data_IF_526562579065
#
_entry.id   IF_526562579065
#
_cell.length_a   1.000
_cell.length_b   1.000
_cell.length_c   1.000
_cell.angle_alpha   90.00
_cell.angle_beta   90.00
_cell.angle_gamma   90.00
#
_symmetry.space_group_name_H-M   'P 1'
#
loop_
_entity.id
_entity.type
_entity.pdbx_description
1 polymer ?
#
# COMPACT_ATOMS: atom_id res chain seq x y z
N UNK A 1 7.53 -21.02 -57.63
CA UNK A 1 7.97 -20.12 -57.24
C UNK A 1 7.29 -19.99 -55.85
N UNK A 2 7.71 -19.69 -54.17
CA UNK A 2 7.31 -20.81 -53.40
C UNK A 2 6.95 -19.74 -52.34
N UNK A 3 6.24 -21.14 -51.19
CA UNK A 3 6.14 -20.69 -49.66
C UNK A 3 5.90 -19.66 -49.03
N UNK A 4 4.60 -19.95 -48.14
CA UNK A 4 5.17 -20.22 -47.00
C UNK A 4 3.51 -20.82 -46.03
N UNK A 5 4.06 -22.55 -46.38
CA UNK A 5 3.09 -22.97 -45.18
C UNK A 5 4.26 -23.82 -44.31
N UNK A 6 3.45 -22.97 -43.01
CA UNK A 6 4.71 -23.54 -42.23
C UNK A 6 3.87 -23.69 -40.50
N UNK A 7 3.86 -24.69 -39.91
CA UNK A 7 3.82 -25.29 -38.76
C UNK A 7 2.44 -24.82 -37.38
N UNK A 8 1.90 -25.18 -37.46
CA UNK A 8 1.37 -25.21 -36.26
C UNK A 8 1.74 -26.02 -35.09
N UNK A 9 2.96 -26.10 -34.42
CA UNK A 9 3.79 -27.08 -33.77
C UNK A 9 3.48 -26.51 -32.55
N UNK A 10 2.70 -27.18 -31.51
CA UNK A 10 3.21 -27.28 -29.84
C UNK A 10 3.60 -26.20 -29.54
N UNK A 11 2.91 -25.29 -28.83
CA UNK A 11 3.11 -23.98 -27.53
C UNK A 11 1.83 -24.53 -26.89
N UNK A 12 1.98 -25.64 -26.48
CA UNK A 12 1.36 -25.55 -24.66
C UNK A 12 2.73 -25.90 -23.93
N UNK A 13 3.51 -24.28 -24.15
CA UNK A 13 4.32 -24.09 -23.28
C UNK A 13 4.23 -23.66 -21.71
N UNK A 14 4.17 -25.13 -21.08
CA UNK A 14 4.74 -24.77 -19.89
C UNK A 14 4.75 -23.73 -19.17
N UNK A 15 3.69 -23.06 -18.32
CA UNK A 15 4.48 -22.21 -17.37
C UNK A 15 4.66 -22.83 -16.22
N UNK A 16 6.01 -23.75 -16.06
CA UNK A 16 6.54 -24.09 -15.31
C UNK A 16 6.86 -22.35 -14.33
N UNK A 17 6.19 -22.01 -13.26
CA UNK A 17 6.64 -21.13 -12.65
C UNK A 17 8.05 -21.55 -12.30
N UNK A 18 8.97 -20.49 -12.98
CA UNK A 18 10.30 -20.03 -12.52
C UNK A 18 10.84 -20.41 -11.39
N UNK A 19 11.41 -21.53 -10.90
CA UNK A 19 11.67 -21.25 -9.49
C UNK A 19 12.46 -19.56 -9.09
N UNK A 20 12.04 -18.78 -8.17
CA UNK A 20 12.70 -17.62 -7.54
C UNK A 20 13.97 -17.91 -7.75
N UNK A 21 14.87 -17.30 -9.00
CA UNK A 21 16.19 -17.35 -8.64
C UNK A 21 16.60 -17.06 -7.24
N UNK A 22 17.55 -17.57 -6.30
CA UNK A 22 18.40 -17.45 -5.17
C UNK A 22 19.23 -15.69 -5.81
N UNK A 23 18.42 -15.03 -4.57
CA UNK A 23 19.45 -13.91 -4.39
C UNK A 23 21.23 -14.52 -4.50
N UNK A 24 21.75 -14.86 -5.78
CA UNK A 24 23.49 -14.55 -5.33
C UNK A 24 24.23 -13.22 -5.17
N UNK A 25 25.05 -13.33 -4.75
CA UNK A 25 25.59 -12.00 -4.13
C UNK A 25 26.59 -11.42 -4.94
N UNK A 26 26.42 -10.23 -5.09
CA UNK A 26 27.12 -9.35 -5.57
C UNK A 26 28.09 -8.77 -4.64
N UNK A 27 29.29 -9.77 -4.83
CA UNK A 27 30.87 -9.19 -4.17
C UNK A 27 31.69 -7.98 -4.90
N UNK A 28 31.62 -7.17 -4.51
CA UNK A 28 32.71 -6.43 -4.57
C UNK A 28 34.11 -7.10 -4.58
N UNK A 29 35.10 -7.18 -5.54
CA UNK A 29 36.60 -8.01 -5.02
C UNK A 29 37.28 -7.64 -3.96
N UNK A 30 36.84 -6.52 -3.58
CA UNK A 30 37.88 -5.56 -2.31
C UNK A 30 36.88 -4.94 -1.78
N UNK A 31 36.56 -4.74 -0.18
CA UNK A 31 35.79 -4.19 0.55
C UNK A 31 36.33 -3.51 1.72
N UNK A 32 35.80 -1.97 2.84
CA UNK A 32 36.37 -1.99 3.85
C UNK A 32 35.33 -1.38 4.88
N UNK A 33 35.44 -2.08 6.20
CA UNK A 33 34.55 -0.81 6.68
C UNK A 33 35.68 0.06 7.80
N UNK A 34 35.88 1.23 7.33
CA UNK A 34 36.45 2.44 8.16
C UNK A 34 35.71 3.23 9.27
N UNK A 35 36.71 3.02 10.04
CA UNK A 35 35.97 3.67 11.43
C UNK A 35 36.85 4.56 12.08
N UNK A 36 36.87 5.46 12.66
CA UNK A 36 37.03 6.12 13.87
C UNK A 36 36.70 7.13 14.72
N UNK A 37 37.19 7.03 16.00
CA UNK A 37 36.50 7.92 16.93
C UNK A 37 37.62 8.53 17.59
N UNK A 38 36.92 10.10 17.35
CA UNK A 38 37.52 11.41 18.38
C UNK A 38 36.78 12.07 19.93
N UNK A 39 37.17 11.70 20.76
CA UNK A 39 36.40 12.30 22.05
C UNK A 39 35.09 11.68 21.63
N UNK A 40 33.72 12.49 22.24
CA UNK A 40 32.47 11.54 22.24
C UNK A 40 31.71 11.07 20.23
N UNK A 41 32.85 11.56 19.44
CA UNK A 41 32.18 11.83 17.98
C UNK A 41 32.66 10.29 17.17
N UNK A 42 32.04 9.74 17.03
CA UNK A 42 32.55 8.35 15.94
C UNK A 42 31.83 8.73 14.94
N UNK A 43 32.77 7.70 13.46
CA UNK A 43 32.00 8.06 12.36
C UNK A 43 32.63 6.73 11.26
N UNK A 44 31.57 6.70 10.52
CA UNK A 44 32.30 4.84 9.76
C UNK A 44 31.79 5.55 8.51
N UNK A 45 32.82 4.61 7.12
CA UNK A 45 32.23 4.42 6.26
C UNK A 45 32.86 2.93 5.59
N UNK A 46 31.55 2.24 5.03
CA UNK A 46 31.75 1.82 4.05
C UNK A 46 32.42 1.91 2.76
N UNK A 47 33.04 1.19 2.20
CA UNK A 47 33.65 1.06 0.99
C UNK A 47 33.94 -0.25 -0.09
N UNK A 48 33.46 -0.54 -1.34
CA UNK A 48 33.46 -1.22 -2.41
C UNK A 48 34.04 -0.98 -3.32
N UNK A 49 35.04 -1.95 -3.78
CA UNK A 49 35.91 -1.44 -5.04
C UNK A 49 34.65 -1.42 -6.68
N UNK A 50 34.81 -1.05 -7.33
CA UNK A 50 33.56 -1.08 -8.66
C UNK A 50 34.74 -0.52 -9.95
N UNK A 51 35.70 -0.22 -9.99
CA UNK A 51 36.32 0.23 -11.07
C UNK A 51 37.68 -0.88 -11.25
N UNK A 52 38.11 -0.86 -12.71
CA UNK A 52 39.03 -1.79 -13.05
C UNK A 52 40.36 -0.98 -12.56
N UNK A 53 41.52 -1.77 -12.65
CA UNK A 53 42.61 -1.60 -12.15
C UNK A 53 43.24 -2.99 -10.85
N UNK A 54 44.71 -3.38 -11.14
CA UNK A 54 45.41 -4.41 -10.32
C UNK A 54 45.49 -3.16 -8.69
N UNK A 55 45.06 -4.93 -8.17
CA UNK A 55 45.34 -4.30 -6.55
C UNK A 55 44.17 -3.69 -5.52
N UNK A 56 44.47 -2.42 -4.90
CA UNK A 56 43.54 -2.13 -4.86
C UNK A 56 43.48 -0.58 -6.02
N UNK A 57 43.80 -0.87 -6.45
CA UNK A 57 44.02 1.11 -7.74
C UNK A 57 42.67 0.66 -8.26
N UNK A 58 42.01 1.70 -8.56
CA UNK A 58 40.73 2.35 -8.97
C UNK A 58 39.64 3.02 -8.31
N UNK A 59 38.69 2.50 -8.87
CA UNK A 59 37.51 3.18 -8.45
C UNK A 59 36.74 2.28 -7.36
N UNK A 60 36.33 3.17 -6.29
CA UNK A 60 35.71 2.78 -4.82
C UNK A 60 34.35 3.35 -4.60
N UNK A 61 33.49 2.69 -4.48
CA UNK A 61 32.28 3.21 -3.95
C UNK A 61 32.33 3.54 -2.75
N UNK A 62 31.81 4.77 -2.11
CA UNK A 62 31.08 4.70 -0.49
C UNK A 62 29.99 3.19 -0.67
N UNK A 63 29.86 2.80 0.50
CA UNK A 63 28.23 2.22 0.41
C UNK A 63 27.49 2.89 1.18
N UNK A 64 27.32 3.51 2.56
CA UNK A 64 27.15 4.83 3.64
C UNK A 64 28.17 5.06 4.41
N UNK A 65 27.93 6.34 4.78
CA UNK A 65 28.40 7.49 5.68
C UNK A 65 27.94 7.36 6.97
N UNK A 66 28.13 6.54 8.18
CA UNK A 66 27.23 7.22 9.31
C UNK A 66 28.38 7.98 10.26
N UNK A 67 27.92 9.13 11.11
CA UNK A 67 28.23 9.61 12.49
C UNK A 67 27.28 9.43 13.11
N UNK A 68 27.96 9.58 14.90
CA UNK A 68 27.57 9.37 15.76
C UNK A 68 27.64 9.90 16.98
N UNK A 69 27.34 11.26 17.68
CA UNK A 69 27.87 11.94 18.84
C UNK A 69 27.09 11.18 19.68
N UNK A 70 27.67 11.08 21.05
CA UNK A 70 27.44 10.19 22.44
C UNK A 70 27.97 11.00 23.54
N UNK A 71 26.43 11.59 24.02
CA UNK A 71 26.42 12.66 25.23
C UNK A 71 26.62 12.16 26.66
N UNK A 72 26.76 12.37 27.40
CA UNK A 72 27.48 12.05 28.98
C UNK A 72 26.07 12.07 29.24
N UNK A 73 24.95 12.32 29.10
CA UNK A 73 23.32 12.94 29.49
C UNK A 73 22.17 12.57 28.20
N UNK A 74 21.52 11.94 28.65
CA UNK A 74 19.96 12.21 27.54
C UNK A 74 20.08 13.21 27.53
N UNK A 75 19.82 13.58 25.31
CA UNK A 75 19.43 14.96 25.29
C UNK A 75 18.16 15.82 25.80
N UNK A 76 16.71 14.57 26.01
CA UNK A 76 15.69 15.10 26.20
C UNK A 76 15.10 15.71 24.78
N UNK A 77 15.68 15.50 23.60
CA UNK A 77 15.02 15.68 22.52
C UNK A 77 14.71 14.64 21.14
N UNK A 78 13.34 14.51 20.69
CA UNK A 78 13.47 13.51 19.71
C UNK A 78 12.93 14.37 18.43
N UNK A 79 14.29 14.19 17.74
CA UNK A 79 13.58 14.94 16.17
C UNK A 79 14.39 13.53 15.22
N UNK A 80 13.97 13.87 14.07
CA UNK A 80 13.87 13.09 12.40
C UNK A 80 14.07 14.01 11.69
N UNK A 81 15.72 14.05 11.25
CA UNK A 81 15.64 15.39 9.89
C UNK A 81 16.40 14.71 9.16
N UNK A 82 16.09 15.29 7.88
CA UNK A 82 16.83 14.50 6.74
C UNK A 82 17.17 15.72 5.81
N UNK A 83 18.43 15.80 5.50
CA UNK A 83 19.16 16.85 4.43
C UNK A 83 19.69 16.44 3.52
N UNK A 84 20.31 17.35 2.75
CA UNK A 84 20.83 17.06 1.53
C UNK A 84 22.07 17.85 1.41
N UNK A 85 23.30 17.53 1.54
CA UNK A 85 24.69 18.17 2.11
C UNK A 85 25.63 18.44 0.83
N UNK A 86 25.69 19.14 0.05
CA UNK A 86 26.68 19.27 -1.32
C UNK A 86 28.14 19.46 -0.64
N UNK A 87 28.70 18.32 -1.07
CA UNK A 87 30.34 18.40 -0.89
C UNK A 87 31.09 19.27 -1.69
N UNK A 88 30.38 19.61 -2.96
CA UNK A 88 31.36 20.31 -4.08
C UNK A 88 31.54 19.22 -5.26
N UNK A 89 31.72 19.92 -6.20
CA UNK A 89 32.28 19.25 -7.66
C UNK A 89 31.28 18.53 -7.94
N UNK A 90 30.06 18.24 -7.68
CA UNK A 90 28.63 17.72 -8.35
C UNK A 90 28.47 16.59 -7.12
N UNK A 91 29.38 16.29 -6.00
CA UNK A 91 29.08 15.21 -5.23
C UNK A 91 28.30 15.80 -4.41
N UNK A 92 27.82 15.02 -3.75
CA UNK A 92 26.41 15.37 -2.71
C UNK A 92 26.27 13.63 -1.34
N UNK A 93 25.71 14.10 -0.37
CA UNK A 93 25.04 12.80 0.20
C UNK A 93 23.92 13.36 0.62
N UNK A 94 22.74 12.45 1.05
CA UNK A 94 21.42 12.72 1.89
C UNK A 94 21.66 12.09 3.09
N UNK A 95 21.15 12.42 4.22
CA UNK A 95 21.82 12.38 6.09
C UNK A 95 20.34 12.27 6.56
N UNK A 96 19.91 10.96 7.04
CA UNK A 96 18.88 11.22 7.90
C UNK A 96 19.77 11.10 9.51
N UNK A 97 19.23 11.95 10.38
CA UNK A 97 19.74 12.17 11.92
C UNK A 97 18.31 11.75 12.86
N UNK A 98 18.91 10.79 14.07
CA UNK A 98 17.86 10.70 14.60
C UNK A 98 18.49 10.65 16.30
N UNK A 99 17.85 11.29 17.16
CA UNK A 99 18.40 11.11 18.73
C UNK A 99 17.46 10.03 19.31
N UNK A 100 18.54 8.82 19.84
CA UNK A 100 18.12 8.13 20.76
C UNK A 100 18.88 7.88 21.99
N UNK A 101 18.26 8.84 23.49
CA UNK A 101 18.43 8.82 24.79
C UNK A 101 19.81 9.82 24.88
N UNK A 102 21.31 9.26 24.67
CA UNK A 102 22.13 10.49 25.01
C UNK A 102 23.10 10.28 23.86
N UNK A 103 22.53 10.06 22.53
CA UNK A 103 23.04 9.66 20.76
C UNK A 103 22.65 10.44 20.18
N UNK A 104 22.90 11.29 19.40
CA UNK A 104 22.74 11.24 17.65
C UNK A 104 23.44 10.35 16.83
N UNK A 105 22.75 9.74 15.91
CA UNK A 105 23.05 9.17 14.93
C UNK A 105 22.43 9.56 13.83
N UNK A 106 23.34 10.04 12.99
CA UNK A 106 23.18 10.43 11.35
C UNK A 106 23.94 9.29 10.14
N UNK A 107 23.21 8.84 9.44
CA UNK A 107 23.46 8.10 8.14
C UNK A 107 22.94 8.67 6.85
N UNK A 108 24.17 8.22 5.72
CA UNK A 108 23.47 8.41 4.42
C UNK A 108 21.93 7.90 4.40
N UNK A 109 21.51 8.41 3.60
CA UNK A 109 20.02 7.55 2.79
C UNK A 109 20.50 7.19 0.98
N UNK A 110 21.14 8.70 0.58
CA UNK A 110 20.95 8.53 -1.25
C UNK A 110 22.82 9.80 -0.54
N UNK A 111 23.43 8.96 -1.98
CA UNK A 111 24.42 9.94 -2.15
C UNK A 111 25.45 9.52 -3.30
N UNK A 112 26.08 10.03 -4.39
CA UNK A 112 26.84 9.62 -5.42
C UNK A 112 28.27 9.93 -5.38
N UNK A 113 28.96 9.73 -3.70
CA UNK A 113 30.30 9.99 -3.51
C UNK A 113 31.05 8.15 -3.76
N UNK A 114 31.91 8.59 -4.70
CA UNK A 114 32.95 7.62 -5.53
C UNK A 114 34.20 7.75 -4.73
N UNK A 115 35.37 6.91 -4.28
CA UNK A 115 36.91 7.30 -4.24
C UNK A 115 37.66 6.71 -5.12
N UNK A 116 38.09 7.61 -5.53
CA UNK A 116 39.68 7.15 -6.58
C UNK A 116 41.11 6.76 -5.91
N UNK A 117 41.41 5.38 -6.02
CA UNK A 117 42.62 5.13 -5.56
C UNK A 117 43.65 4.98 -6.69
N UNK A 118 45.00 5.66 -6.36
CA UNK A 118 46.26 5.44 -7.65
C UNK A 118 47.40 5.48 -6.43
N UNK A 119 48.39 4.49 -6.74
CA UNK A 119 49.08 4.71 -5.97
C UNK A 119 49.80 4.44 -4.77
N UNK A 120 48.81 3.99 -3.73
CA UNK A 120 48.13 4.20 -2.43
C UNK A 120 48.12 5.20 -1.51
N UNK A 121 47.37 5.91 -2.64
CA UNK A 121 46.85 7.31 -2.20
C UNK A 121 45.15 7.35 -2.31
N UNK A 122 44.46 7.82 -1.66
CA UNK A 122 42.72 7.90 -1.85
C UNK A 122 42.53 9.16 -1.73
N UNK A 123 41.42 9.51 -2.71
CA UNK A 123 40.55 10.61 -2.87
C UNK A 123 39.12 10.67 -3.39
N UNK A 124 38.72 11.42 -2.78
CA UNK A 124 37.46 11.40 -3.69
C UNK A 124 37.32 11.46 -5.33
N UNK A 125 37.06 10.74 -6.17
CA UNK A 125 36.64 11.17 -7.28
C UNK A 125 36.44 12.96 -8.11
N UNK A 126 37.41 13.05 -8.34
CA UNK A 126 37.50 14.66 -9.31
C UNK A 126 38.21 15.51 -8.37
N UNK A 127 38.20 15.77 -6.89
CA UNK A 127 38.55 16.14 -6.67
C UNK A 127 40.14 16.45 -6.07
N UNK A 128 40.38 17.40 -5.55
CA UNK A 128 41.70 17.73 -4.58
C UNK A 128 41.66 17.75 -3.31
N UNK A 129 42.29 17.89 -2.25
CA UNK A 129 43.23 16.91 -2.12
C UNK A 129 43.38 14.93 -2.36
N UNK A 130 44.25 14.44 -1.59
CA UNK A 130 44.60 12.91 -1.57
C UNK A 130 44.62 12.99 -0.12
N UNK A 131 43.28 12.71 0.81
CA UNK A 131 42.88 12.98 1.89
C UNK A 131 43.08 11.47 2.71
N UNK A 132 43.42 9.79 2.09
CA UNK A 132 43.75 8.92 2.46
C UNK A 132 44.83 8.46 2.01
N UNK A 133 45.19 7.16 2.62
CA UNK A 133 45.91 5.93 2.23
C UNK A 133 45.74 4.65 2.50
N UNK A 134 46.47 3.84 1.79
CA UNK A 134 46.84 2.31 2.03
C UNK A 134 47.87 1.92 2.21
N UNK A 135 48.77 1.37 3.75
CA UNK A 135 49.37 0.76 3.88
C UNK A 135 49.37 -0.90 4.20
N UNK A 136 49.81 -1.50 3.12
CA UNK A 136 49.44 -3.03 3.49
C UNK A 136 47.82 -3.59 2.98
N UNK A 137 47.01 -3.89 3.95
CA UNK A 137 45.59 -4.08 3.68
C UNK A 137 45.03 -2.64 4.32
N UNK A 138 46.05 -1.90 5.21
CA UNK A 138 45.19 -0.96 6.21
C UNK A 138 44.84 -0.17 5.36
N UNK A 139 43.41 0.64 4.60
CA UNK A 139 43.04 1.53 4.07
C UNK A 139 42.78 2.84 5.60
N UNK A 140 42.81 4.07 5.12
CA UNK A 140 42.80 5.32 5.78
C UNK A 140 42.10 6.37 5.08
N UNK A 141 40.90 7.24 5.88
CA UNK A 141 40.51 7.82 5.27
C UNK A 141 40.31 9.14 5.78
N UNK A 142 40.16 10.22 5.37
CA UNK A 142 39.38 11.70 6.02
C UNK A 142 38.48 12.27 5.38
N UNK A 143 37.76 12.87 5.57
CA UNK A 143 37.12 13.88 4.41
C UNK A 143 37.32 15.34 4.72
N UNK A 144 37.95 15.69 5.13
CA UNK A 144 38.84 17.31 6.03
C UNK A 144 40.22 16.71 6.67
N UNK A 145 41.36 16.60 5.60
CA UNK A 145 42.97 16.43 6.31
C UNK A 145 42.66 17.32 6.97
N UNK A 146 42.80 18.84 6.91
CA UNK A 146 42.92 19.87 8.15
C UNK A 146 41.93 20.02 9.57
N UNK A 147 40.84 19.26 9.18
CA UNK A 147 40.36 19.29 10.04
C UNK A 147 40.32 18.65 11.12
N UNK A 148 40.66 19.17 12.47
CA UNK A 148 40.87 18.74 13.98
C UNK A 148 39.94 18.38 14.91
N UNK A 149 38.79 18.42 14.02
CA UNK A 149 37.76 17.78 15.02
C UNK A 149 37.13 16.35 14.69
N UNK A 150 37.99 15.72 12.90
CA UNK A 150 37.53 14.86 12.29
C UNK A 150 38.34 13.39 12.73
N UNK A 151 37.81 12.73 13.26
CA UNK A 151 38.60 11.42 12.81
C UNK A 151 39.35 10.72 12.04
N UNK A 152 40.14 10.16 12.13
CA UNK A 152 41.12 9.50 11.15
C UNK A 152 40.26 8.38 10.89
N UNK A 153 39.94 8.08 9.83
CA UNK A 153 39.25 6.29 9.98
C UNK A 153 40.23 5.40 9.37
N UNK A 154 39.97 4.36 9.51
CA UNK A 154 40.89 3.19 9.72
C UNK A 154 40.12 1.99 9.69
N UNK A 155 40.30 0.58 8.59
CA UNK A 155 39.94 -0.27 8.58
C UNK A 155 40.90 -1.04 7.38
N UNK A 156 40.65 -2.49 7.43
CA UNK A 156 41.08 -3.49 6.78
C UNK A 156 40.68 -4.00 5.32
N UNK A 157 41.36 -3.77 4.17
CA UNK A 157 40.60 -4.48 3.03
C UNK A 157 40.40 -6.00 3.00
N UNK A 158 39.42 -6.17 2.94
CA UNK A 158 38.95 -7.81 2.75
C UNK A 158 38.80 -7.63 1.38
N UNK A 159 38.92 -8.84 0.91
CA UNK A 159 38.89 -9.56 -0.37
C UNK A 159 37.82 -10.74 -0.65
N UNK A 160 36.70 -10.54 -0.89
CA UNK A 160 35.51 -10.96 -1.27
C UNK A 160 35.72 -12.61 -0.81
N UNK A 161 34.76 -13.13 -0.29
CA UNK A 161 34.92 -14.81 -0.04
C UNK A 161 35.17 -15.58 -1.36
N UNK A 162 36.40 -16.30 -1.68
CA UNK A 162 35.73 -17.44 -2.40
C UNK A 162 34.83 -17.93 -2.59
N UNK A 163 34.21 -17.84 -1.28
CA UNK A 163 33.10 -19.32 -1.23
C UNK A 163 31.73 -18.46 -1.68
N UNK A 164 30.75 -19.11 -2.85
CA UNK A 164 29.78 -18.44 -3.28
C UNK A 164 28.45 -18.58 -1.91
N UNK A 165 28.32 -17.29 -2.19
CA UNK A 165 26.69 -16.94 -0.87
C UNK A 165 26.13 -16.65 -1.39
N UNK A 166 24.77 -17.60 -1.17
CA UNK A 166 23.32 -17.43 -1.77
C UNK A 166 22.45 -17.25 -0.33
N UNK A 167 21.65 -16.21 -1.36
CA UNK A 167 20.42 -16.15 -0.07
C UNK A 167 18.44 -16.39 -0.47
N UNK A 168 18.11 -17.18 -0.12
CA UNK A 168 16.08 -17.51 -0.72
C UNK A 168 15.62 -17.77 0.02
N UNK A 169 14.32 -16.83 0.19
CA UNK A 169 13.40 -16.74 0.66
C UNK A 169 12.13 -17.66 0.36
N UNK A 170 11.79 -18.47 1.10
CA UNK A 170 11.09 -19.97 0.93
C UNK A 170 9.78 -19.43 1.42
N UNK A 171 9.74 -18.75 2.70
CA UNK A 171 8.27 -18.42 3.32
C UNK A 171 8.89 -16.95 3.47
N UNK A 172 8.00 -16.22 3.20
CA UNK A 172 6.83 -16.02 2.57
C UNK A 172 6.51 -16.76 1.00
N UNK A 173 5.62 -17.58 0.12
CA UNK A 173 5.88 -17.47 -1.44
C UNK A 173 5.62 -16.38 -1.96
N UNK A 174 5.66 -15.92 -3.23
CA UNK A 174 5.15 -15.01 -4.34
C UNK A 174 3.92 -14.83 -3.94
N UNK A 175 3.22 -13.45 -4.18
CA UNK A 175 1.69 -13.14 -3.53
C UNK A 175 1.07 -14.10 -2.52
N UNK A 176 1.76 -14.58 -1.70
CA UNK A 176 1.04 -15.59 -0.59
C UNK A 176 0.06 -14.49 0.48
N UNK A 177 -0.76 -14.79 0.37
CA UNK A 177 -2.11 -14.28 1.31
C UNK A 177 -2.26 -14.35 2.71
N UNK A 178 -2.19 -13.13 3.27
CA UNK A 178 -2.66 -13.65 5.00
C UNK A 178 -3.90 -12.86 4.97
N UNK A 179 -4.46 -13.62 6.37
CA UNK A 179 -5.65 -12.85 6.90
C UNK A 179 -5.71 -12.62 8.52
N UNK A 180 -6.21 -11.68 8.85
CA UNK A 180 -6.03 -11.28 10.15
C UNK A 180 -7.24 -12.25 10.80
N UNK A 181 -7.20 -12.71 11.97
CA UNK A 181 -8.10 -13.66 12.57
C UNK A 181 -9.37 -13.07 13.25
N UNK A 182 -10.40 -13.66 12.93
CA UNK A 182 -11.66 -13.54 12.88
C UNK A 182 -12.48 -13.46 14.82
N UNK A 183 -11.12 -13.69 15.66
CA UNK A 183 -11.26 -13.12 16.80
C UNK A 183 -11.13 -11.95 17.50
N UNK A 184 -12.08 -11.85 18.29
CA UNK A 184 -12.58 -10.27 19.13
C UNK A 184 -11.33 -9.26 19.13
N UNK A 185 -10.11 -9.57 19.13
CA UNK A 185 -9.24 -8.73 18.87
C UNK A 185 -8.54 -9.00 17.55
N UNK A 186 -8.31 -10.12 17.09
CA UNK A 186 -7.82 -10.31 15.96
C UNK A 186 -6.52 -10.15 15.71
N UNK A 187 -5.68 -11.10 14.82
CA UNK A 187 -4.35 -10.83 15.04
C UNK A 187 -3.43 -11.31 13.60
N UNK A 188 -2.93 -11.21 12.80
CA UNK A 188 -2.41 -11.46 11.82
C UNK A 188 -0.65 -11.96 11.92
N UNK A 189 -0.57 -13.43 11.74
CA UNK A 189 0.72 -14.30 11.79
C UNK A 189 1.37 -14.42 10.84
N UNK A 190 2.24 -14.13 10.38
CA UNK A 190 3.44 -14.36 9.21
C UNK A 190 4.63 -15.24 9.44
N UNK A 191 4.85 -16.02 8.61
CA UNK A 191 6.35 -17.23 8.80
C UNK A 191 6.97 -16.79 7.75
N UNK A 192 8.53 -16.58 8.58
CA UNK A 192 9.37 -15.83 7.70
C UNK A 192 10.61 -16.67 7.49
N UNK A 193 10.99 -17.79 6.34
CA UNK A 193 12.11 -18.57 5.87
C UNK A 193 12.67 -18.25 5.01
N UNK A 194 13.73 -18.26 5.30
CA UNK A 194 15.01 -18.15 3.97
C UNK A 194 16.21 -19.26 4.64
N UNK A 195 16.61 -19.59 3.30
CA UNK A 195 17.84 -20.42 3.10
C UNK A 195 18.96 -19.74 2.73
N UNK A 196 20.31 -19.83 3.43
CA UNK A 196 21.35 -19.25 2.74
C UNK A 196 22.61 -20.42 2.61
N UNK A 197 23.41 -20.31 1.54
CA UNK A 197 24.50 -21.13 1.43
C UNK A 197 25.13 -20.27 1.95
N UNK A 198 26.65 -20.23 2.65
CA UNK A 198 27.03 -21.68 3.45
C UNK A 198 25.79 -21.32 4.80
N UNK A 199 25.62 -22.60 5.45
CA UNK A 199 24.49 -22.38 6.82
C UNK A 199 25.16 -21.54 7.72
N UNK A 200 26.35 -21.62 7.87
CA UNK A 200 26.60 -20.38 9.35
C UNK A 200 26.37 -19.20 9.06
N UNK A 201 25.99 -18.72 7.99
CA UNK A 201 25.20 -17.38 7.68
C UNK A 201 23.41 -16.94 7.88
N UNK A 202 22.83 -18.46 8.65
CA UNK A 202 21.60 -18.42 8.72
C UNK A 202 21.34 -17.36 10.15
N UNK A 203 22.11 -16.72 10.92
CA UNK A 203 21.93 -16.10 11.79
C UNK A 203 21.93 -15.04 11.77
N UNK A 204 22.54 -14.66 10.85
CA UNK A 204 23.01 -13.01 10.18
C UNK A 204 21.53 -12.43 8.87
N UNK A 205 21.27 -13.36 8.86
CA UNK A 205 19.96 -13.27 8.02
C UNK A 205 19.33 -11.86 8.76
N UNK A 206 19.09 -10.81 8.09
CA UNK A 206 18.04 -9.52 9.16
C UNK A 206 16.77 -9.54 8.03
N UNK A 207 15.34 -9.32 8.54
CA UNK A 207 14.21 -9.44 7.66
C UNK A 207 13.59 -8.05 7.95
N UNK A 208 13.50 -7.48 6.92
CA UNK A 208 12.48 -6.38 6.71
C UNK A 208 10.96 -6.77 6.67
N UNK A 209 10.11 -6.58 7.48
CA UNK A 209 8.63 -6.41 6.87
C UNK A 209 7.85 -5.63 7.39
N UNK A 210 6.61 -5.00 6.60
CA UNK A 210 5.93 -4.18 6.52
C UNK A 210 5.69 -3.77 8.01
N UNK A 211 5.61 -2.51 7.87
CA UNK A 211 5.08 -1.70 8.94
C UNK A 211 3.53 -1.61 8.86
N UNK A 212 2.72 -1.61 9.89
CA UNK A 212 1.34 -0.91 10.23
C UNK A 212 1.02 -0.30 11.14
N UNK A 213 0.33 0.74 10.98
CA UNK A 213 0.06 1.87 11.68
C UNK A 213 -0.65 1.77 12.69
N UNK A 214 -0.35 2.17 13.99
CA UNK A 214 -0.43 2.46 15.60
C UNK A 214 -1.06 1.13 15.97
N UNK A 215 0.10 -0.53 15.65
CA UNK A 215 0.07 -1.59 15.93
C UNK A 215 1.44 -2.07 16.46
N UNK A 216 1.24 -2.82 17.55
CA UNK A 216 1.97 -3.96 18.33
C UNK A 216 2.36 -4.83 17.03
N UNK A 217 3.85 -4.97 17.10
CA UNK A 217 3.99 -6.23 16.67
C UNK A 217 5.04 -7.04 17.71
N UNK A 218 5.19 -8.18 17.49
CA UNK A 218 5.78 -8.87 18.24
C UNK A 218 6.33 -10.29 17.36
N UNK A 219 7.59 -10.38 17.64
CA UNK A 219 8.53 -11.49 16.96
C UNK A 219 8.83 -12.69 18.24
N UNK A 220 8.92 -13.69 17.55
CA UNK A 220 10.61 -14.92 18.38
C UNK A 220 11.58 -13.94 18.19
N UNK A 221 11.77 -13.28 17.37
CA UNK A 221 13.06 -12.55 17.71
C UNK A 221 12.94 -11.25 16.81
N UNK A 222 12.81 -10.37 18.30
CA UNK A 222 12.43 -8.75 18.14
C UNK A 222 13.54 -8.22 17.26
N UNK A 223 14.64 -7.76 17.04
CA UNK A 223 15.88 -7.88 15.99
C UNK A 223 15.42 -8.26 14.76
N UNK A 224 14.65 -8.95 14.45
CA UNK A 224 13.98 -9.57 13.32
C UNK A 224 15.32 -10.23 12.53
N UNK A 225 15.80 -11.25 13.12
CA UNK A 225 17.33 -11.97 13.11
C UNK A 225 17.06 -13.34 12.67
N UNK A 226 17.46 -13.98 12.12
CA UNK A 226 17.69 -15.07 11.71
C UNK A 226 16.53 -16.36 10.25
N UNK A 227 17.28 -17.36 10.36
CA UNK A 227 16.62 -17.78 9.12
C UNK A 227 15.00 -18.37 9.33
N UNK A 228 14.94 -18.26 10.48
CA UNK A 228 13.14 -18.32 10.52
C UNK A 228 13.18 -17.67 11.65
N UNK A 229 11.83 -16.61 11.36
CA UNK A 229 11.38 -15.79 12.84
C UNK A 229 9.44 -15.84 12.05
N UNK A 230 8.73 -15.52 13.59
CA UNK A 230 7.36 -15.69 13.13
C UNK A 230 7.28 -14.59 13.89
N UNK A 231 6.29 -13.43 13.01
CA UNK A 231 6.07 -11.77 13.30
C UNK A 231 4.08 -11.97 13.85
N UNK A 232 3.40 -11.62 14.70
CA UNK A 232 2.39 -11.36 14.64
C UNK A 232 2.72 -9.85 15.05
N UNK A 233 0.95 -9.40 13.93
CA UNK A 233 0.75 -8.11 14.11
C UNK A 233 -0.50 -8.27 14.97
N UNK A 234 -1.12 -7.52 16.29
CA UNK A 234 -1.80 -7.61 17.28
C UNK A 234 -3.21 -7.08 16.92
N UNK A 235 -4.30 -7.25 16.86
CA UNK A 235 -5.55 -6.23 16.31
C UNK A 235 -5.06 -5.89 14.76
N UNK A 236 -6.89 -6.04 14.32
CA UNK A 236 -6.99 -5.59 13.29
C UNK A 236 -6.13 -3.93 12.86
N UNK A 237 -5.85 -3.13 11.84
CA UNK A 237 -5.51 -1.64 11.25
C UNK A 237 -7.08 -0.90 11.63
N UNK A 238 -6.09 0.82 11.51
CA UNK A 238 -7.36 1.72 11.70
C UNK A 238 -7.53 1.78 9.98
N UNK A 239 -6.53 2.21 9.44
CA UNK A 239 -6.81 2.73 7.73
C UNK A 239 -6.96 1.35 6.76
N UNK A 240 -7.58 1.12 6.05
CA UNK A 240 -8.07 0.50 5.02
C UNK A 240 -6.63 0.20 4.14
N UNK A 241 -5.61 1.30 3.88
CA UNK A 241 -4.10 1.39 3.78
C UNK A 241 -3.30 0.61 4.11
N UNK A 242 -3.57 -0.38 5.35
CA UNK A 242 -2.77 -1.18 5.96
C UNK A 242 -3.46 -2.50 5.27
N UNK A 243 -3.97 -2.62 4.84
CA UNK A 243 -4.06 -3.80 4.04
C UNK A 243 -3.97 -3.74 2.63
N UNK A 244 -3.90 -4.76 1.67
CA UNK A 244 -3.18 -4.94 0.57
C UNK A 244 -1.74 -5.70 0.53
N UNK A 245 -1.13 -4.97 -1.31
CA UNK A 245 0.26 -5.52 -1.35
C UNK A 245 1.21 -5.06 -0.51
N UNK A 246 1.90 -5.83 0.31
CA UNK A 246 3.08 -5.28 0.97
C UNK A 246 4.44 -6.32 0.53
N UNK A 247 5.36 -5.85 0.99
CA UNK A 247 7.11 -6.15 0.66
C UNK A 247 7.53 -7.23 2.17
N UNK A 248 8.19 -7.89 1.64
CA UNK A 248 9.04 -8.62 2.81
C UNK A 248 10.43 -8.78 2.31
N UNK A 249 11.29 -8.13 2.75
CA UNK A 249 12.59 -8.78 2.38
C UNK A 249 13.23 -9.32 3.26
N UNK A 250 14.52 -10.39 2.60
CA UNK A 250 15.72 -10.66 3.71
C UNK A 250 16.73 -10.62 2.75
N UNK A 251 17.90 -9.84 4.31
CA UNK A 251 18.98 -9.28 3.27
C UNK A 251 20.03 -10.33 4.58
N UNK A 252 21.08 -10.19 3.85
CA UNK A 252 22.39 -11.01 4.82
C UNK A 252 23.79 -10.32 4.05
N UNK A 253 24.47 -9.35 4.87
CA UNK A 253 25.76 -9.16 4.79
C UNK A 253 26.79 -9.74 5.24
N UNK A 254 27.44 -10.20 4.59
CA UNK A 254 28.65 -11.01 4.71
C UNK A 254 30.24 -10.19 4.42
N UNK A 255 30.42 -9.21 5.74
CA UNK A 255 31.83 -8.62 4.92
C UNK A 255 31.24 -7.54 4.05
N UNK A 256 31.65 -7.12 3.13
CA UNK A 256 30.98 -6.29 2.19
C UNK A 256 29.98 -6.61 1.20
N UNK A 257 29.93 -8.03 0.96
CA UNK A 257 28.77 -8.64 0.18
C UNK A 257 27.64 -8.27 1.06
N UNK A 258 26.77 -8.03 -0.49
CA UNK A 258 25.35 -8.24 0.50
C UNK A 258 24.07 -8.98 -0.92
N UNK A 259 23.41 -9.82 -0.30
CA UNK A 259 22.41 -10.57 -0.56
C UNK A 259 21.05 -9.81 -0.03
N UNK A 260 20.44 -9.49 -1.17
CA UNK A 260 18.91 -9.22 -0.80
C UNK A 260 17.94 -9.93 -1.24
N UNK A 261 16.62 -10.48 -0.93
CA UNK A 261 15.34 -11.04 -1.91
C UNK A 261 14.40 -10.60 -1.22
N UNK A 262 13.49 -10.24 -1.84
CA UNK A 262 11.82 -9.70 -1.73
C UNK A 262 10.72 -10.72 -2.06
N UNK A 263 9.80 -10.63 -1.35
CA UNK A 263 8.72 -11.11 -1.71
C UNK A 263 7.39 -10.28 -1.79
N UNK A 264 6.30 -10.26 -2.57
CA UNK A 264 5.07 -9.67 -2.67
C UNK A 264 4.34 -10.81 -1.53
N UNK A 265 3.69 -9.75 -0.19
CA UNK A 265 2.46 -10.87 0.30
C UNK A 265 1.81 -9.75 0.46
N UNK A 266 0.00 -10.17 0.56
CA UNK A 266 -1.26 -9.50 0.63
C UNK A 266 -2.00 -9.77 1.89
N UNK A 267 -2.11 -8.50 2.81
CA UNK A 267 -3.11 -8.62 3.84
C UNK A 267 -4.11 -8.46 3.27
N UNK A 268 -4.79 -8.77 4.34
CA UNK A 268 -6.72 -9.18 4.25
C UNK A 268 -7.41 -8.83 5.89
N UNK A 269 -8.41 -8.33 5.58
CA UNK A 269 -9.45 -8.37 7.00
C UNK A 269 -10.54 -9.56 6.89
N UNK A 270 -10.84 -10.29 8.21
CA UNK A 270 -12.19 -11.09 7.75
C UNK A 270 -13.36 -10.34 7.65
N UNK A 271 -13.81 -10.70 6.62
CA UNK A 271 -15.14 -9.38 5.90
C UNK A 271 -16.30 -9.06 7.09
N UNK A 272 -16.83 -10.24 7.73
CA UNK A 272 -17.79 -10.31 8.57
C UNK A 272 -17.83 -9.93 9.73
N UNK A 273 -16.59 -10.23 10.57
CA UNK A 273 -16.44 -9.85 11.72
C UNK A 273 -16.31 -7.99 12.15
N UNK A 274 -16.26 -8.47 13.65
CA UNK A 274 -16.64 -6.56 13.63
C UNK A 274 -15.54 -6.52 15.02
N UNK A 275 -14.38 -6.91 14.11
CA UNK A 275 -13.21 -6.76 15.68
C UNK A 275 -12.17 -5.56 15.04
N UNK A 276 -12.55 -4.80 14.27
CA UNK A 276 -12.10 -3.29 13.82
C UNK A 276 -12.21 -2.47 14.88
N UNK A 277 -11.04 -1.41 14.70
CA UNK A 277 -11.17 -0.91 15.82
C UNK A 277 -12.27 -0.20 16.19
N UNK A 278 -12.88 0.28 15.94
CA UNK A 278 -14.29 0.85 16.37
C UNK A 278 -15.49 -0.41 16.94
N UNK A 279 -15.69 -1.90 16.47
CA UNK A 279 -15.90 -2.48 17.35
C UNK A 279 -17.36 -2.43 16.86
N UNK A 280 -17.89 -1.84 16.18
CA UNK A 280 -19.32 -1.10 15.92
C UNK A 280 -20.04 -2.14 14.61
N UNK A 281 -19.15 -1.87 13.87
CA UNK A 281 -19.49 -2.73 12.48
C UNK A 281 -18.87 -3.65 11.96
N UNK A 282 -19.60 -4.46 10.93
CA UNK A 282 -19.07 -5.60 10.28
C UNK A 282 -17.36 -4.76 9.44
N UNK A 283 -16.58 -5.03 9.53
CA UNK A 283 -15.41 -4.71 9.56
C UNK A 283 -15.28 -4.24 7.94
N UNK A 284 -16.14 -4.83 6.60
CA UNK A 284 -16.56 -4.93 5.59
C UNK A 284 -16.77 -3.11 4.97
N UNK A 285 -18.18 -3.00 6.28
CA UNK A 285 -18.63 -1.58 6.47
C UNK A 285 -17.49 -0.76 6.52
N UNK A 286 -16.75 -1.29 7.97
CA UNK A 286 -15.70 -0.02 8.39
C UNK A 286 -14.99 0.56 7.55
N UNK A 287 -14.03 -0.42 6.87
CA UNK A 287 -12.55 -0.11 6.24
C UNK A 287 -13.46 0.33 4.41
N UNK A 288 -14.36 0.28 4.06
CA UNK A 288 -14.57 0.53 2.69
C UNK A 288 -15.55 1.69 2.41
N UNK A 289 -16.11 2.16 3.72
CA UNK A 289 -16.56 3.21 3.95
C UNK A 289 -15.27 4.52 3.83
N UNK A 290 -14.16 4.15 3.99
CA UNK A 290 -13.22 4.94 4.12
C UNK A 290 -11.77 5.00 2.51
N UNK A 291 -12.63 4.56 1.93
CA UNK A 291 -12.32 4.16 0.24
C UNK A 291 -13.05 5.43 -0.43
N UNK A 292 -12.66 5.45 -1.95
CA UNK A 292 -13.72 6.07 -2.66
C UNK A 292 -15.09 5.73 -2.95
N UNK A 293 -15.03 4.31 -2.83
CA UNK A 293 -16.68 3.90 -3.05
C UNK A 293 -17.43 4.11 -2.22
N UNK A 294 -17.57 4.89 -0.90
CA UNK A 294 -18.04 5.51 -0.38
C UNK A 294 -18.25 7.31 -0.31
N UNK A 295 -17.59 7.61 -1.56
CA UNK A 295 -17.81 8.91 -2.01
C UNK A 295 -18.08 9.14 -3.57
N UNK A 296 -19.87 8.86 -3.29
CA UNK A 296 -20.39 8.86 -4.55
C UNK A 296 -19.94 10.16 -5.68
N UNK A 297 -19.61 10.19 -6.84
CA UNK A 297 -18.91 11.23 -7.41
C UNK A 297 -18.04 12.13 -6.94
N UNK A 298 -17.21 11.85 -5.75
CA UNK A 298 -16.18 12.30 -5.04
C UNK A 298 -16.68 12.96 -3.98
N UNK A 299 -18.09 13.31 -3.56
CA UNK A 299 -18.78 13.91 -2.74
C UNK A 299 -18.71 13.48 -1.28
N UNK A 300 -18.32 14.05 -0.50
CA UNK A 300 -18.19 13.66 0.78
C UNK A 300 -19.59 13.62 1.66
N UNK A 301 -20.37 12.22 1.77
CA UNK A 301 -21.49 12.53 2.28
C UNK A 301 -21.55 11.46 3.66
N UNK A 302 -22.42 12.02 4.70
CA UNK A 302 -22.86 11.14 5.38
C UNK A 302 -23.04 9.87 5.59
N UNK A 303 -22.57 8.96 5.57
CA UNK A 303 -22.76 7.06 5.46
C UNK A 303 -23.04 6.66 7.12
N UNK A 304 -23.56 5.79 7.30
CA UNK A 304 -24.23 5.08 8.31
C UNK A 304 -24.42 4.22 8.06
N UNK A 305 -23.88 2.63 8.77
CA UNK A 305 -24.82 1.19 8.72
C UNK A 305 -26.07 1.11 9.31
N UNK A 306 -26.79 0.70 8.26
CA UNK A 306 -28.33 0.67 9.01
C UNK A 306 -28.42 -0.29 9.25
N UNK A 307 -27.81 -1.64 9.46
CA UNK A 307 -27.99 -3.55 9.12
C UNK A 307 -29.36 -3.66 9.00
N UNK A 308 -29.84 -4.24 9.48
CA UNK A 308 -31.26 -5.28 8.69
C UNK A 308 -32.68 -4.49 9.30
N UNK A 309 -32.22 -3.73 10.57
CA UNK A 309 -33.28 -2.78 11.24
C UNK A 309 -33.98 -1.77 10.94
N UNK A 310 -32.73 -1.34 9.80
CA UNK A 310 -33.12 0.36 9.44
C UNK A 310 -33.95 0.21 8.66
N UNK A 311 -35.41 0.73 8.27
CA UNK A 311 -36.50 0.60 7.48
C UNK A 311 -36.48 -0.14 6.56
N UNK A 312 -36.44 0.07 5.08
CA UNK A 312 -36.72 -1.16 4.29
C UNK A 312 -35.27 -1.99 4.15
N UNK A 313 -34.47 -2.01 5.25
CA UNK A 313 -33.09 -2.49 4.82
C UNK A 313 -33.28 -3.67 4.98
N UNK A 314 -34.63 -4.25 5.65
CA UNK A 314 -35.09 -5.83 6.15
C UNK A 314 -35.46 -6.58 4.69
N UNK A 315 -35.89 -5.83 3.34
CA UNK A 315 -36.25 -5.93 2.16
C UNK A 315 -35.13 -6.96 1.52
N UNK A 316 -35.37 -7.38 0.32
CA UNK A 316 -34.54 -8.46 -0.53
C UNK A 316 -33.54 -7.86 -1.40
N UNK A 317 -33.99 -6.00 -1.48
CA UNK A 317 -33.27 -5.98 -3.03
C UNK A 317 -32.72 -4.68 -2.43
N UNK A 318 -33.16 -3.91 -1.55
CA UNK A 318 -32.60 -2.32 -0.95
C UNK A 318 -31.27 -2.61 -0.78
N UNK A 319 -30.49 -1.98 -0.88
CA UNK A 319 -28.96 -1.89 -0.82
C UNK A 319 -28.34 -0.95 0.27
N UNK A 320 -29.56 0.37 0.13
CA UNK A 320 -28.93 1.41 1.23
C UNK A 320 -30.09 2.26 1.07
N UNK A 321 -30.51 3.22 2.28
CA UNK A 321 -31.69 4.14 1.90
C UNK A 321 -30.76 5.68 2.62
N UNK A 322 -31.22 6.42 1.51
CA UNK A 322 -31.75 7.80 2.09
C UNK A 322 -32.74 8.25 3.19
N UNK A 323 -33.38 8.14 4.37
CA UNK A 323 -34.05 8.80 5.00
C UNK A 323 -33.77 10.41 5.33
N UNK A 324 -34.85 10.99 4.86
CA UNK A 324 -34.96 12.66 5.42
C UNK A 324 -35.71 12.41 7.31
N UNK A 325 -36.75 11.26 7.21
CA UNK A 325 -36.90 11.31 8.66
C UNK A 325 -36.45 10.40 9.52
N UNK A 326 -34.72 10.32 9.23
CA UNK A 326 -33.77 10.09 10.33
C UNK A 326 -33.46 11.41 11.01
N UNK A 327 -33.24 10.48 12.57
CA UNK A 327 -33.26 12.20 13.01
C UNK A 327 -31.59 12.26 13.34
N UNK A 328 -30.73 11.80 12.08
CA UNK A 328 -29.29 11.97 11.75
C UNK A 328 -29.08 12.98 9.95
N UNK A 329 -29.55 14.03 10.25
CA UNK A 329 -29.70 14.84 9.09
C UNK A 329 -28.89 14.29 7.75
N UNK A 330 -29.49 14.31 6.35
CA UNK A 330 -28.90 13.96 5.32
C UNK A 330 -27.61 12.74 5.57
N UNK A 331 -28.24 11.67 5.91
CA UNK A 331 -27.40 10.28 5.81
C UNK A 331 -27.52 9.48 5.10
N UNK A 332 -27.13 8.69 4.69
CA UNK A 332 -26.85 7.29 3.81
C UNK A 332 -26.71 6.40 4.74
N UNK A 333 -27.88 5.51 4.48
CA UNK A 333 -27.94 4.56 5.66
C UNK A 333 -27.51 2.99 4.58
N UNK A 334 -26.35 2.67 4.92
CA UNK A 334 -26.26 1.23 4.15
C UNK A 334 -26.73 0.10 4.81
N UNK A 335 -27.25 -0.68 4.18
CA UNK A 335 -28.02 -1.78 4.71
C UNK A 335 -26.68 -3.20 5.05
N UNK A 336 -27.12 -4.18 5.65
CA UNK A 336 -26.79 -5.44 6.11
C UNK A 336 -26.46 -5.80 4.39
N UNK A 337 -24.84 -5.97 3.67
CA UNK A 337 -24.87 -6.17 2.26
C UNK A 337 -25.49 -8.09 2.18
N UNK A 338 -24.88 -8.83 3.60
CA UNK A 338 -24.72 -10.03 3.82
C UNK A 338 -26.03 -10.55 3.72
N UNK A 339 -27.13 -9.57 3.12
CA UNK A 339 -28.79 -10.30 3.22
C UNK A 339 -28.70 -10.91 2.08
N UNK A 340 -28.30 -10.54 0.65
CA UNK A 340 -28.21 -10.45 -0.69
C UNK A 340 -26.76 -11.98 -0.58
N UNK A 341 -26.58 -12.57 0.44
CA UNK A 341 -25.93 -14.05 -0.06
C UNK A 341 -24.37 -13.70 0.29
N UNK A 342 -23.46 -14.53 0.28
CA UNK A 342 -22.23 -14.40 0.35
C UNK A 342 -21.24 -13.68 -0.47
N UNK A 343 -21.60 -13.08 -1.96
CA UNK A 343 -21.58 -12.90 -2.69
C UNK A 343 -21.51 -11.01 -2.77
N UNK A 344 -22.64 -10.63 -1.88
CA UNK A 344 -23.47 -9.45 -1.77
C UNK A 344 -23.69 -9.04 -3.15
N UNK A 345 -24.44 -9.74 -3.39
CA UNK A 345 -24.95 -9.57 -4.89
C UNK A 345 -25.96 -8.72 -4.93
N UNK A 346 -26.10 -7.69 -5.74
CA UNK A 346 -27.72 -7.00 -6.11
C UNK A 346 -27.79 -7.05 -8.08
N UNK A 347 -28.72 -7.16 -8.04
CA UNK A 347 -29.32 -6.84 -9.46
C UNK A 347 -30.15 -5.83 -9.45
N UNK A 348 -30.20 -5.24 -10.55
CA UNK A 348 -30.62 -3.78 -10.81
C UNK A 348 -30.59 -3.51 -12.02
N UNK A 349 -31.46 -2.42 -12.80
CA UNK A 349 -32.05 -2.52 -14.26
C UNK A 349 -30.96 -1.44 -14.80
N UNK A 350 -30.57 -1.53 -15.92
CA UNK A 350 -29.67 -0.35 -16.71
C UNK A 350 -30.51 0.86 -17.68
N UNK A 351 -30.71 1.84 -17.07
CA UNK A 351 -31.55 2.41 -17.32
C UNK A 351 -30.88 3.69 -18.32
N UNK A 352 -31.58 4.76 -18.98
CA UNK A 352 -31.28 5.58 -19.79
C UNK A 352 -32.52 6.54 -20.31
N UNK A 353 -32.37 8.14 -20.41
CA UNK A 353 -33.61 8.74 -20.93
C UNK A 353 -32.95 9.38 -22.00
N UNK A 354 -31.63 9.56 -22.31
CA UNK A 354 -30.76 10.46 -23.34
C UNK A 354 -31.43 9.93 -24.85
N UNK A 355 -31.27 8.51 -24.71
CA UNK A 355 -31.69 8.06 -26.39
C UNK A 355 -32.94 7.38 -26.25
N UNK A 356 -33.95 7.81 -27.57
CA UNK A 356 -35.58 7.58 -27.56
C UNK A 356 -35.66 6.11 -28.12
N UNK A 357 -34.91 5.24 -28.51
CA UNK A 357 -34.88 4.03 -28.79
C UNK A 357 -34.66 3.20 -27.79
N UNK A 358 -33.99 3.48 -26.87
CA UNK A 358 -33.25 2.76 -26.14
C UNK A 358 -33.34 2.86 -24.37
N UNK A 359 -34.47 2.90 -23.91
CA UNK A 359 -34.66 3.38 -22.52
C UNK A 359 -34.16 2.01 -21.37
N UNK A 360 -33.99 0.96 -21.63
CA UNK A 360 -33.56 -0.25 -20.97
C UNK A 360 -32.69 -1.10 -21.69
N UNK A 361 -31.68 -1.12 -21.13
CA UNK A 361 -30.74 -1.66 -21.57
C UNK A 361 -30.16 -3.39 -21.68
N UNK A 362 -30.95 -3.34 -19.97
CA UNK A 362 -31.07 -4.85 -19.78
C UNK A 362 -30.91 -4.99 -17.87
N UNK A 363 -29.79 -5.84 -17.35
CA UNK A 363 -29.97 -5.81 -16.16
C UNK A 363 -28.25 -5.99 -16.10
N UNK A 364 -27.23 -5.22 -14.78
CA UNK A 364 -25.87 -5.35 -14.08
C UNK A 364 -26.31 -5.83 -12.71
N UNK A 365 -25.50 -6.86 -12.78
CA UNK A 365 -25.05 -7.59 -11.29
C UNK A 365 -24.00 -6.67 -10.67
N UNK A 366 -24.02 -6.53 -9.41
CA UNK A 366 -23.05 -6.10 -8.62
C UNK A 366 -22.75 -6.77 -7.67
N UNK A 367 -21.55 -6.80 -7.25
CA UNK A 367 -21.15 -7.65 -5.87
C UNK A 367 -20.01 -7.21 -4.94
N UNK A 368 -20.05 -7.39 -3.83
CA UNK A 368 -19.23 -7.21 -3.00
C UNK A 368 -18.89 -5.25 -2.78
N UNK A 369 -17.57 -4.76 -2.68
CA UNK A 369 -17.60 -3.33 -2.68
C UNK A 369 -18.28 -2.74 -4.04
N UNK A 370 -18.81 -3.13 -4.98
CA UNK A 370 -18.97 -2.49 -5.82
C UNK A 370 -20.95 -2.75 -5.73
N UNK A 371 -21.32 -3.24 -4.72
CA UNK A 371 -22.52 -3.52 -4.52
C UNK A 371 -22.86 -2.11 -3.42
N UNK A 372 -21.49 -2.15 -2.35
CA UNK A 372 -21.76 -1.00 -1.98
C UNK A 372 -21.67 0.52 -2.28
N UNK A 373 -20.73 0.54 -3.21
CA UNK A 373 -20.45 1.20 -3.96
C UNK A 373 -21.61 2.14 -5.05
N UNK A 374 -22.44 1.30 -5.50
CA UNK A 374 -23.59 1.39 -6.75
C UNK A 374 -25.00 1.80 -6.15
N UNK A 375 -25.00 1.18 -4.65
CA UNK A 375 -25.94 1.16 -3.37
C UNK A 375 -25.61 3.21 -2.85
N UNK A 376 -24.46 2.84 -2.55
CA UNK A 376 -24.00 4.43 -2.16
C UNK A 376 -24.52 5.63 -3.46
N UNK A 377 -23.94 5.39 -4.56
CA UNK A 377 -24.30 6.57 -5.96
C UNK A 377 -25.54 6.47 -6.05
N UNK A 378 -26.72 5.54 -5.92
CA UNK A 378 -27.48 5.56 -6.24
C UNK A 378 -28.81 6.75 -5.06
N UNK A 379 -28.27 6.21 -3.46
CA UNK A 379 -29.15 7.00 -2.41
C UNK A 379 -28.37 8.24 -2.51
N UNK A 380 -27.39 8.83 -3.14
CA UNK A 380 -26.61 10.20 -3.62
C UNK A 380 -27.60 11.08 -4.16
N UNK A 381 -28.35 10.18 -4.96
CA UNK A 381 -29.26 11.30 -6.30
C UNK A 381 -30.21 11.63 -5.14
N UNK A 382 -31.10 10.92 -4.57
CA UNK A 382 -32.30 11.05 -3.56
C UNK A 382 -31.49 11.96 -2.37
N UNK A 383 -30.63 11.83 -1.89
CA UNK A 383 -29.81 12.95 -1.22
C UNK A 383 -29.67 14.31 -1.62
N UNK A 384 -29.31 14.30 -2.92
CA UNK A 384 -29.09 15.67 -3.90
C UNK A 384 -30.32 16.40 -4.14
N UNK A 385 -31.75 15.53 -4.60
CA UNK A 385 -32.65 16.33 -5.05
C UNK A 385 -33.36 16.93 -3.98
N UNK A 386 -33.68 15.98 -2.67
CA UNK A 386 -33.66 16.75 -1.15
C UNK A 386 -32.92 17.99 -1.33
N UNK A 387 -31.57 17.81 -0.96
CA UNK A 387 -31.20 19.23 -0.09
C UNK A 387 -31.51 20.39 -1.62
N UNK A 388 -31.97 19.87 -3.21
CA UNK A 388 -31.97 20.95 -4.01
C UNK A 388 -33.26 21.39 -4.06
N UNK A 389 -34.35 21.00 -3.45
CA UNK A 389 -35.65 21.34 -3.80
C UNK A 389 -36.60 20.81 -2.54
N UNK A 390 -36.64 20.02 -1.92
CA UNK A 390 -37.42 19.14 -1.24
C UNK A 390 -37.39 19.85 0.59
N UNK A 391 -35.66 20.43 1.05
CA UNK A 391 -35.69 20.76 1.47
C UNK A 391 -36.10 22.02 2.77
N UNK A 392 -36.70 21.89 3.55
CA UNK A 392 -37.82 22.99 4.46
C UNK A 392 -39.29 23.21 4.05
N UNK A 393 -39.26 22.62 2.99
CA UNK A 393 -40.34 22.33 2.81
C UNK A 393 -41.66 21.53 3.40
N UNK A 394 -43.20 21.73 3.53
CA UNK A 394 -43.77 20.81 4.17
C UNK A 394 -44.43 20.05 2.96
N UNK A 395 -44.99 18.89 3.70
CA UNK A 395 -45.79 17.90 2.66
C UNK A 395 -47.02 18.66 1.68
N UNK A 396 -47.50 19.68 1.80
CA UNK A 396 -48.31 20.29 1.58
C UNK A 396 -47.88 20.88 0.33
N UNK A 397 -46.67 21.82 0.64
CA UNK A 397 -45.73 22.52 -0.21
C UNK A 397 -44.84 21.60 -1.50
N UNK A 398 -44.69 20.81 -0.88
CA UNK A 398 -44.28 19.97 -1.93
C UNK A 398 -45.28 18.88 -2.99
N UNK A 399 -46.73 18.41 -2.45
CA UNK A 399 -47.63 18.28 -3.04
C UNK A 399 -48.09 18.71 -4.34
N UNK A 400 -47.64 20.78 -4.11
CA UNK A 400 -48.08 21.28 -5.00
C UNK A 400 -47.29 22.08 -5.43
N UNK A 401 -46.23 21.55 -5.67
CA UNK A 401 -44.73 21.66 -6.80
C UNK A 401 -44.46 20.55 -7.35
N UNK A 402 -45.32 19.17 -6.97
CA UNK A 402 -44.95 17.85 -7.77
C UNK A 402 -45.71 17.35 -7.83
N UNK A 403 -46.91 17.75 -8.86
CA UNK A 403 -48.38 17.62 -9.09
C UNK A 403 -48.39 15.51 -9.37
N UNK A 404 -47.59 15.32 -9.79
CA UNK A 404 -47.75 13.66 -10.21
C UNK A 404 -47.34 12.90 -9.49
N UNK A 405 -46.68 13.60 -8.50
CA UNK A 405 -45.72 12.89 -7.04
C UNK A 405 -44.85 11.75 -7.54
N UNK A 406 -44.27 12.42 -8.44
CA UNK A 406 -42.95 11.40 -9.17
C UNK A 406 -41.65 11.98 -8.38
N UNK A 407 -41.33 12.44 -7.35
CA UNK A 407 -40.43 13.13 -6.17
C UNK A 407 -39.54 13.97 -7.21
N UNK A 408 -39.77 14.42 -8.74
CA UNK A 408 -39.04 15.75 -8.71
C UNK A 408 -40.23 17.18 -9.06
N UNK A 409 -39.59 18.07 -8.85
CA UNK A 409 -40.42 19.67 -9.62
C UNK A 409 -40.60 19.50 -10.56
N UNK A 410 -42.50 19.85 -10.95
CA UNK A 410 -42.87 20.06 -12.04
C UNK A 410 -41.68 21.18 -13.05
N UNK A 411 -41.55 22.30 -12.33
CA UNK A 411 -40.87 23.28 -13.54
C UNK A 411 -39.14 22.75 -13.58
N UNK A 412 -38.78 21.78 -12.96
CA UNK A 412 -37.64 21.25 -13.22
C UNK A 412 -37.56 20.25 -14.44
N UNK A 413 -38.40 19.62 -14.30
CA UNK A 413 -38.36 18.19 -14.81
C UNK A 413 -38.80 18.37 -17.22
N UNK A 414 -38.55 19.06 -17.77
CA UNK A 414 -38.69 19.55 -18.70
C UNK A 414 -37.24 19.27 -19.07
N UNK A 415 -36.31 20.51 -18.34
CA UNK A 415 -35.18 20.76 -18.36
C UNK A 415 -33.99 19.18 -17.88
N UNK A 416 -34.59 18.11 -16.75
CA UNK A 416 -34.53 17.10 -17.17
C UNK A 416 -34.45 15.83 -18.08
N UNK A 417 -35.46 16.37 -18.66
CA UNK A 417 -36.12 15.45 -19.89
C UNK A 417 -37.40 14.25 -19.40
N UNK A 418 -38.08 15.00 -17.98
CA UNK A 418 -39.14 14.41 -17.87
C UNK A 418 -40.20 15.50 -18.41
N UNK A 419 -41.60 14.18 -18.18
CA UNK A 419 -42.82 15.13 -18.53
C UNK A 419 -43.79 15.43 -16.97
N UNK A 420 -44.26 16.63 -16.82
CA UNK A 420 -44.30 16.76 -15.39
C UNK A 420 -45.86 16.63 -15.08
N UNK A 421 -46.33 15.92 -16.00
CA UNK A 421 -47.95 15.49 -15.60
C UNK A 421 -47.74 13.73 -15.87
N UNK A 422 -46.46 12.55 -15.47
CA UNK A 422 -46.75 11.67 -15.61
C UNK A 422 -45.45 10.83 -14.50
N UNK A 423 -46.25 10.22 -13.40
CA UNK A 423 -45.71 9.63 -12.51
C UNK A 423 -43.92 8.85 -12.65
N UNK A 424 -44.65 7.84 -13.99
CA UNK A 424 -43.87 7.72 -14.62
C UNK A 424 -43.28 7.86 -16.20
N UNK A 425 -42.48 8.77 -16.21
CA UNK A 425 -42.37 9.13 -17.70
C UNK A 425 -42.07 8.15 -18.72
N UNK A 426 -40.81 7.22 -18.29
CA UNK A 426 -40.65 6.28 -19.03
C UNK A 426 -41.26 4.95 -18.72
N UNK A 427 -41.28 3.80 -19.97
CA UNK A 427 -41.20 2.47 -19.31
C UNK A 427 -42.53 2.68 -18.45
N UNK A 428 -43.88 3.53 -18.45
CA UNK A 428 -44.83 3.44 -17.44
C UNK A 428 -45.30 2.36 -16.70
N UNK A 429 -45.02 0.74 -17.68
CA UNK A 429 -45.08 -0.56 -17.63
C UNK A 429 -44.52 -1.20 -16.77
N UNK A 430 -43.22 -0.59 -16.97
CA UNK A 430 -41.84 -1.05 -15.60
C UNK A 430 -42.55 -1.26 -14.29
N UNK A 431 -43.14 -1.58 -13.61
CA UNK A 431 -43.17 -1.13 -12.09
C UNK A 431 -41.76 -1.97 -11.29
N UNK A 432 -41.06 -2.03 -11.71
CA UNK A 432 -39.82 -2.06 -10.27
C UNK A 432 -38.77 -0.94 -10.51
N UNK A 433 -39.07 0.30 -11.60
CA UNK A 433 -39.21 1.66 -10.91
C UNK A 433 -40.08 2.78 -10.65
N UNK A 434 -40.51 3.37 -9.48
CA UNK A 434 -41.57 3.64 -8.63
C UNK A 434 -41.74 5.05 -9.17
N UNK A 435 -40.90 6.12 -9.94
CA UNK A 435 -41.25 7.33 -10.30
C UNK A 435 -40.13 7.58 -11.07
N UNK A 436 -39.90 8.59 -11.49
CA UNK A 436 -38.86 9.60 -11.94
C UNK A 436 -37.80 9.66 -11.57
N UNK A 437 -37.91 10.01 -10.17
CA UNK A 437 -36.79 10.35 -9.27
C UNK A 437 -35.88 8.60 -9.17
N UNK A 438 -36.46 7.61 -8.39
CA UNK A 438 -36.00 6.52 -9.20
C UNK A 438 -35.70 6.40 -10.12
N UNK A 439 -36.06 6.26 -11.22
CA UNK A 439 -35.62 6.26 -12.88
C UNK A 439 -34.16 7.28 -12.69
N UNK A 440 -34.10 8.58 -12.17
CA UNK A 440 -32.66 9.39 -12.52
C UNK A 440 -31.72 8.36 -11.12
N UNK A 441 -32.17 7.81 -9.94
CA UNK A 441 -31.04 7.35 -9.38
C UNK A 441 -30.57 5.62 -9.84
N UNK A 442 -31.66 5.18 -10.52
CA UNK A 442 -30.54 3.64 -11.66
C UNK A 442 -30.31 3.90 -12.64
N UNK A 443 -30.86 5.40 -13.17
CA UNK A 443 -29.53 6.00 -14.15
C UNK A 443 -28.46 6.20 -13.73
N UNK A 444 -28.16 6.75 -13.21
CA UNK A 444 -27.12 7.22 -12.66
C UNK A 444 -26.03 5.64 -11.87
N UNK A 445 -26.85 4.92 -11.14
CA UNK A 445 -26.40 3.76 -10.87
C UNK A 445 -25.90 3.08 -11.91
N UNK A 446 -26.67 2.84 -12.64
CA UNK A 446 -25.86 1.89 -14.37
C UNK A 446 -25.02 2.69 -14.91
N UNK A 447 -24.51 3.97 -15.03
CA UNK A 447 -23.07 4.76 -14.87
C UNK A 447 -22.41 3.89 -13.93
N UNK A 448 -22.35 3.19 -13.42
CA UNK A 448 -21.28 2.51 -12.13
C UNK A 448 -20.57 1.62 -13.18
N UNK A 449 -19.26 1.38 -13.20
CA UNK A 449 -18.53 0.24 -13.81
C UNK A 449 -18.42 -0.96 -12.54
N UNK A 450 -18.45 -1.72 -12.86
CA UNK A 450 -18.00 -3.07 -12.32
C UNK A 450 -16.71 -3.21 -12.15
N UNK A 451 -15.92 -3.14 -10.56
CA UNK A 451 -14.21 -3.55 -10.71
C UNK A 451 -13.56 -1.86 -10.19
N UNK A 452 -14.73 -1.00 -10.41
CA UNK A 452 -13.93 0.62 -10.44
C UNK A 452 -13.33 0.52 -8.83
N UNK A 453 -13.50 -0.30 -7.58
CA UNK A 453 -13.19 -0.04 -6.60
C UNK A 453 -12.17 -1.48 -6.14
N UNK A 454 -11.96 -2.71 -6.95
CA UNK A 454 -11.12 -4.21 -6.46
C UNK A 454 -10.14 -3.24 -6.14
N UNK A 455 -9.28 -2.97 -6.34
CA UNK A 455 -8.14 -2.02 -5.58
C UNK A 455 -7.96 -1.85 -4.18
N UNK A 456 -8.92 -1.35 -3.62
CA UNK A 456 -9.63 -1.41 -2.42
C UNK A 456 -10.22 -2.50 -1.54
N UNK A 457 -10.71 -3.38 -2.05
CA UNK A 457 -11.34 -4.39 -1.64
C UNK A 457 -10.35 -5.47 -1.05
N UNK A 458 -9.94 -5.28 0.05
CA UNK A 458 -8.56 -6.48 0.80
C UNK A 458 -9.28 -6.85 1.86
N UNK A 459 -11.10 -7.76 1.82
CA UNK A 459 -11.77 -7.97 2.53
C UNK A 459 -11.52 -10.04 2.33
N UNK A 460 -11.50 -10.86 3.48
CA UNK A 460 -11.72 -12.42 3.00
C UNK A 460 -13.38 -12.61 3.51
N UNK A 461 -13.90 -12.94 2.29
CA UNK A 461 -14.07 -13.00 1.04
C UNK A 461 -14.11 -11.31 0.68
N UNK A 462 -13.67 -11.33 -0.40
CA UNK A 462 -13.55 -10.00 -1.39
C UNK A 462 -13.09 -10.26 -2.88
N UNK A 463 -12.78 -8.72 -3.61
CA UNK A 463 -12.69 -9.24 -4.78
C UNK A 463 -11.15 -9.72 -5.44
N UNK A 464 -10.33 -9.33 -4.24
CA UNK A 464 -8.65 -9.78 -4.45
C UNK A 464 -9.03 -10.96 -3.34
N UNK A 465 -9.71 -11.90 -3.03
CA UNK A 465 -9.62 -13.08 -2.35
C UNK A 465 -11.45 -13.88 -2.50
N UNK A 466 -11.63 -14.08 -3.84
CA UNK A 466 -12.97 -14.34 -4.25
C UNK A 466 -13.11 -15.77 -3.49
N UNK A 467 -14.54 -16.33 -3.21
CA UNK A 467 -15.27 -17.45 -2.66
C UNK A 467 -14.55 -18.46 -3.55
N UNK A 468 -14.45 -18.79 -4.37
CA UNK A 468 -14.19 -19.41 -5.53
C UNK A 468 -13.24 -19.44 -6.10
N UNK A 469 -11.68 -19.75 -5.73
CA UNK A 469 -10.93 -19.84 -6.90
C UNK A 469 -10.70 -20.24 -8.17
N UNK A 470 -10.43 -19.69 -9.43
CA UNK A 470 -10.86 -20.95 -10.35
C UNK A 470 -9.76 -21.95 -10.64
#
# INVERSE_FOLDING_TARGET
MPTFRRFALVAALLCLSLPSTAASLQCPRYSALLEGTRGNYTERVAVSKIGAGSGYNGRWKIEYFESIITYDRPLGLNFARVDRHNLGNGIYMVVACSVIGNRIHCRTTDHNMVLEVAGNKIRMENTAPWNGSINGNTMTWKFHPENALEPLLRGNIGEASSEPVTLSIIEPTAKQKYVFTANTVGALEIKLKAKVTPERYANDIVWKIPEIDGKGRRATNPQLRGAEITVIYDGLPRSNNDFGKKQVSATLNVGACRAEESREVRFFFPRYTKNNPDGKTPNWFYYWKQTPAAKPEGANISILYGARSFESCGDTITGAIFSPKSKLYRTVHVCDLAKFGPEFSILYPILQHKNPGKKFLGYQTSTGIDTFAAAVLHENVHLKIYNQWKIGKTLAQLKALDADRDGLQDTAEPGLGFDPEKLRTYLPHFTEVKNDEEWLAYETQSGYKNGTYDAYDWSRPGKNWPLNQP
#
